data_IF_166455246609
#
_entry.id   IF_166455246609
#
_cell.length_a   1.000
_cell.length_b   1.000
_cell.length_c   1.000
_cell.angle_alpha   90.00
_cell.angle_beta   90.00
_cell.angle_gamma   90.00
#
_symmetry.space_group_name_H-M   'P 1'
#
loop_
_entity.id
_entity.type
_entity.pdbx_description
1 polymer ?
#
# COMPACT_ATOMS: atom_id res chain seq x y z
N UNK A 1 -0.86 -33.43 79.76
CA UNK A 1 -0.33 -32.76 78.65
C UNK A 1 0.99 -33.14 78.04
N UNK A 2 0.45 -33.73 76.60
CA UNK A 2 1.63 -33.35 75.46
C UNK A 2 1.40 -33.08 74.46
N UNK A 3 2.10 -31.83 73.90
CA UNK A 3 2.27 -31.25 72.94
C UNK A 3 1.95 -32.32 71.45
N UNK A 4 1.32 -32.35 70.32
CA UNK A 4 1.80 -32.90 69.17
C UNK A 4 1.72 -31.61 68.18
N UNK A 5 3.25 -31.10 67.49
CA UNK A 5 3.14 -30.36 66.39
C UNK A 5 3.34 -31.65 65.40
N UNK A 6 2.94 -31.29 64.01
CA UNK A 6 3.38 -32.25 63.09
C UNK A 6 4.33 -31.91 62.26
N UNK A 7 5.56 -32.51 61.82
CA UNK A 7 6.94 -32.21 60.81
C UNK A 7 6.35 -31.21 59.44
N UNK A 8 7.22 -30.00 59.98
CA UNK A 8 7.57 -28.87 59.30
C UNK A 8 8.48 -29.37 58.09
N UNK A 9 8.99 -30.60 57.46
CA UNK A 9 9.82 -30.96 56.45
C UNK A 9 9.31 -31.01 55.07
N UNK A 10 8.07 -31.67 55.12
CA UNK A 10 7.53 -31.51 54.15
C UNK A 10 7.26 -30.51 52.97
N UNK A 11 6.86 -29.56 53.59
CA UNK A 11 6.07 -28.18 53.32
C UNK A 11 7.18 -27.60 52.23
N UNK A 12 8.37 -27.71 53.16
CA UNK A 12 9.68 -26.70 52.48
C UNK A 12 10.43 -27.16 51.36
N UNK A 13 10.07 -28.67 50.67
CA UNK A 13 10.94 -29.53 49.82
C UNK A 13 10.05 -29.14 48.56
N UNK A 14 8.39 -28.83 49.01
CA UNK A 14 7.78 -28.81 47.92
C UNK A 14 8.34 -27.31 46.66
N UNK A 15 8.39 -26.03 47.94
CA UNK A 15 8.10 -24.84 47.19
C UNK A 15 9.68 -24.87 46.57
N UNK A 16 10.73 -25.75 46.69
CA UNK A 16 12.08 -25.10 46.20
C UNK A 16 12.31 -25.91 45.19
N UNK A 17 11.48 -27.07 44.49
CA UNK A 17 11.01 -28.02 43.61
C UNK A 17 9.93 -27.00 42.84
N UNK A 18 8.75 -26.55 43.20
CA UNK A 18 8.38 -25.67 42.07
C UNK A 18 9.05 -24.42 41.60
N UNK A 19 9.47 -23.62 42.40
CA UNK A 19 10.55 -22.51 41.74
C UNK A 19 11.61 -22.75 41.16
N UNK A 20 11.91 -24.29 41.23
CA UNK A 20 13.43 -24.42 40.51
C UNK A 20 12.34 -24.80 39.26
N UNK A 21 11.75 -25.37 38.95
CA UNK A 21 10.49 -26.02 37.62
C UNK A 21 9.94 -24.62 37.20
N UNK A 22 10.21 -23.26 37.76
CA UNK A 22 9.24 -22.48 37.39
C UNK A 22 10.72 -21.62 37.10
N UNK A 23 11.63 -21.69 37.43
CA UNK A 23 13.22 -21.10 36.85
C UNK A 23 13.58 -21.92 35.91
N UNK A 24 13.59 -23.13 35.81
CA UNK A 24 13.89 -23.80 34.45
C UNK A 24 13.02 -23.51 33.14
N UNK A 25 11.46 -23.22 33.25
CA UNK A 25 10.68 -23.16 32.29
C UNK A 25 10.82 -21.64 32.06
N UNK A 26 11.27 -20.83 32.71
CA UNK A 26 11.55 -18.86 32.60
C UNK A 26 12.66 -19.28 31.53
N UNK A 27 13.96 -20.38 32.24
CA UNK A 27 15.10 -20.46 31.74
C UNK A 27 14.93 -20.80 30.07
N UNK A 28 14.61 -21.69 30.41
CA UNK A 28 13.97 -22.40 28.36
C UNK A 28 13.26 -21.58 27.69
N UNK A 29 12.00 -20.72 28.30
CA UNK A 29 11.29 -20.02 27.66
C UNK A 29 12.69 -18.14 27.30
N UNK A 30 13.26 -18.43 28.41
CA UNK A 30 14.41 -16.91 28.38
C UNK A 30 15.75 -17.53 27.11
N UNK A 31 16.25 -19.02 27.28
CA UNK A 31 16.61 -19.83 26.41
C UNK A 31 16.02 -19.94 24.89
N UNK A 32 15.20 -19.98 24.57
CA UNK A 32 14.81 -20.05 22.85
C UNK A 32 16.11 -19.41 22.18
N UNK A 33 16.30 -20.47 21.28
CA UNK A 33 17.59 -20.10 20.97
C UNK A 33 17.51 -18.98 19.66
N UNK A 34 18.69 -18.07 19.55
CA UNK A 34 18.20 -17.01 18.78
C UNK A 34 18.11 -17.45 17.46
N UNK A 35 16.57 -17.56 16.99
CA UNK A 35 16.38 -17.92 15.41
C UNK A 35 17.12 -17.05 14.63
N UNK A 36 18.06 -17.01 13.92
CA UNK A 36 18.87 -16.71 13.19
C UNK A 36 17.83 -16.41 11.91
N UNK A 37 17.89 -15.11 11.01
CA UNK A 37 17.23 -14.58 9.97
C UNK A 37 17.68 -15.61 8.86
N UNK A 38 16.52 -15.73 7.72
CA UNK A 38 17.41 -16.31 6.84
C UNK A 38 17.58 -15.51 6.12
N UNK A 39 18.67 -15.57 5.19
CA UNK A 39 19.56 -15.21 4.10
C UNK A 39 19.58 -15.57 2.85
N UNK A 40 18.93 -15.47 1.72
CA UNK A 40 18.88 -16.70 0.71
C UNK A 40 19.24 -15.10 -0.49
N UNK A 41 20.72 -15.04 -0.96
CA UNK A 41 20.72 -14.57 -2.12
C UNK A 41 20.06 -14.27 -3.45
N UNK A 42 19.31 -16.02 -3.69
CA UNK A 42 19.12 -15.95 -4.32
C UNK A 42 17.12 -16.18 -4.33
N UNK A 43 16.88 -15.70 -3.22
CA UNK A 43 15.44 -15.61 -2.95
C UNK A 43 14.69 -14.19 -3.48
N UNK A 44 13.52 -14.39 -4.30
CA UNK A 44 13.08 -13.26 -4.59
C UNK A 44 14.24 -12.42 -5.66
N UNK A 45 14.03 -12.76 -6.54
CA UNK A 45 14.89 -12.27 -8.13
C UNK A 45 13.97 -11.62 -8.93
N UNK A 46 14.21 -10.51 -9.27
CA UNK A 46 13.76 -9.86 -10.06
C UNK A 46 14.55 -9.61 -11.16
N UNK A 47 14.07 -9.60 -12.75
CA UNK A 47 14.43 -9.19 -13.78
C UNK A 47 14.60 -7.74 -14.09
N UNK A 48 15.71 -7.20 -14.92
CA UNK A 48 15.41 -5.70 -15.68
C UNK A 48 13.66 -5.81 -16.05
N UNK A 49 13.59 -4.34 -16.51
CA UNK A 49 12.56 -4.29 -17.44
C UNK A 49 13.32 -4.23 -18.70
N UNK A 50 12.62 -4.69 -19.67
CA UNK A 50 13.50 -5.48 -21.05
C UNK A 50 12.07 -4.51 -21.91
N UNK A 51 12.23 -4.68 -23.31
CA UNK A 51 11.53 -4.38 -24.54
C UNK A 51 9.87 -4.98 -24.63
N UNK A 52 10.07 -6.32 -23.98
CA UNK A 52 8.89 -7.10 -24.09
C UNK A 52 8.11 -7.12 -22.44
N UNK A 53 8.83 -6.03 -21.21
CA UNK A 53 8.03 -6.04 -20.19
C UNK A 53 6.17 -5.39 -20.77
N UNK A 54 5.55 -5.74 -19.56
CA UNK A 54 4.67 -5.27 -19.50
C UNK A 54 4.64 -4.42 -18.29
N UNK A 55 3.59 -3.66 -18.47
CA UNK A 55 3.25 -2.65 -17.05
C UNK A 55 1.74 -2.84 -16.62
N UNK A 56 1.56 -2.23 -15.51
CA UNK A 56 0.30 -1.90 -15.62
C UNK A 56 0.33 -0.72 -14.41
N UNK A 57 -0.92 0.29 -14.49
CA UNK A 57 -1.46 1.33 -13.61
C UNK A 57 -2.68 0.69 -12.72
N UNK A 58 -2.61 0.85 -11.55
CA UNK A 58 -3.62 0.33 -10.53
C UNK A 58 -4.47 1.08 -9.29
N UNK A 59 -5.74 1.16 -9.64
CA UNK A 59 -6.21 1.95 -8.62
C UNK A 59 -7.04 0.45 -7.16
N UNK A 60 -7.94 1.19 -6.49
CA UNK A 60 -8.29 0.33 -5.41
C UNK A 60 -9.64 1.06 -5.21
N UNK A 61 -10.78 -0.15 -5.34
CA UNK A 61 -11.76 0.41 -5.67
C UNK A 61 -13.11 -1.11 -4.44
N UNK A 62 -13.28 -0.81 -2.52
CA UNK A 62 -14.26 -1.08 -1.96
C UNK A 62 -15.30 -0.93 -2.31
N UNK A 63 -16.07 -1.58 -1.37
CA UNK A 63 -17.59 -1.69 -1.29
C UNK A 63 -17.73 -0.08 -0.25
N UNK A 64 -19.00 0.53 -0.43
CA UNK A 64 -19.34 1.57 0.14
C UNK A 64 -20.84 1.16 0.65
N UNK A 65 -21.21 0.23 2.02
CA UNK A 65 -22.55 0.05 2.02
C UNK A 65 -23.66 1.41 2.07
N UNK A 66 -23.05 2.11 1.97
CA UNK A 66 -24.48 3.79 2.39
C UNK A 66 -23.96 4.04 0.92
N UNK A 67 -24.19 3.74 -0.55
CA UNK A 67 -24.39 3.87 -1.45
C UNK A 67 -26.14 3.79 -1.80
N UNK A 68 -26.71 4.80 -2.31
CA UNK A 68 -28.18 4.71 -2.98
C UNK A 68 -27.70 4.14 -4.16
N UNK A 69 -28.32 3.03 -4.64
CA UNK A 69 -28.23 1.94 -5.96
C UNK A 69 -28.80 3.05 -7.33
N UNK A 70 -29.92 3.88 -6.44
CA UNK A 70 -30.27 4.80 -7.65
C UNK A 70 -29.71 6.20 -7.91
N UNK A 71 -28.51 6.32 -7.34
CA UNK A 71 -27.67 7.78 -7.54
C UNK A 71 -25.96 6.64 -7.01
N UNK A 72 -25.52 5.87 -7.65
CA UNK A 72 -24.71 5.66 -7.19
C UNK A 72 -23.35 6.52 -6.92
N UNK A 73 -23.37 8.04 -8.21
CA UNK A 73 -22.42 9.10 -8.41
C UNK A 73 -22.39 9.68 -7.60
N UNK A 74 -24.03 10.08 -6.86
CA UNK A 74 -24.30 11.28 -5.89
C UNK A 74 -24.13 11.07 -4.25
N UNK A 75 -23.68 9.23 -4.48
CA UNK A 75 -23.58 8.83 -2.95
C UNK A 75 -22.28 8.18 -2.38
N UNK A 76 -21.21 7.71 -3.41
CA UNK A 76 -20.00 6.95 -3.30
C UNK A 76 -18.76 8.28 -4.11
N UNK A 77 -18.56 8.91 -3.49
CA UNK A 77 -17.67 9.71 -3.75
C UNK A 77 -16.43 8.60 -4.36
N UNK A 78 -15.92 7.28 -3.68
CA UNK A 78 -15.02 6.90 -4.32
C UNK A 78 -15.25 6.07 -5.88
N UNK A 79 -16.39 5.63 -6.03
CA UNK A 79 -16.83 5.16 -7.37
C UNK A 79 -16.58 5.79 -8.18
N UNK A 80 -17.82 7.30 -8.00
CA UNK A 80 -17.17 8.38 -8.70
C UNK A 80 -15.89 8.89 -9.46
N UNK A 81 -14.93 8.71 -8.38
CA UNK A 81 -13.81 8.67 -8.43
C UNK A 81 -12.80 8.24 -9.33
N UNK A 82 -13.01 6.90 -8.87
CA UNK A 82 -12.85 5.31 -9.59
C UNK A 82 -12.91 6.01 -11.17
N UNK A 83 -14.74 6.12 -11.38
CA UNK A 83 -14.61 6.64 -12.81
C UNK A 83 -14.14 7.60 -13.37
N UNK A 84 -13.76 8.59 -12.89
CA UNK A 84 -13.16 9.66 -13.51
C UNK A 84 -11.60 9.59 -13.54
N UNK A 85 -11.35 9.07 -12.51
CA UNK A 85 -9.79 8.09 -13.25
C UNK A 85 -9.65 7.15 -14.18
N UNK A 86 -10.51 6.38 -14.15
CA UNK A 86 -10.73 5.72 -15.77
C UNK A 86 -10.91 6.39 -17.08
N UNK A 87 -11.63 7.57 -16.90
CA UNK A 87 -11.99 8.40 -17.66
C UNK A 87 -10.82 9.20 -18.20
N UNK A 88 -9.79 9.90 -17.39
CA UNK A 88 -8.61 10.48 -17.34
C UNK A 88 -7.35 9.52 -17.89
N UNK A 89 -7.21 7.99 -17.38
CA UNK A 89 -6.17 7.30 -18.04
C UNK A 89 -6.18 6.44 -19.46
N UNK A 90 -7.73 6.36 -19.93
CA UNK A 90 -8.05 5.57 -20.81
C UNK A 90 -8.36 6.53 -21.76
N UNK A 91 -9.08 7.89 -21.97
CA UNK A 91 -10.04 8.39 -22.53
C UNK A 91 -9.52 9.95 -23.22
N UNK A 92 -9.44 11.03 -21.67
CA UNK A 92 -9.11 12.15 -22.11
C UNK A 92 -7.55 12.42 -22.76
N UNK A 93 -7.91 13.36 -23.75
CA UNK A 93 -6.55 13.69 -24.51
C UNK A 93 -5.20 13.98 -23.90
N UNK A 94 -5.23 14.65 -22.84
CA UNK A 94 -4.62 15.20 -22.19
C UNK A 94 -3.94 14.19 -21.34
N UNK A 95 -4.60 13.14 -20.90
CA UNK A 95 -3.57 12.39 -19.64
C UNK A 95 -3.53 11.18 -20.17
N UNK A 96 -4.68 10.39 -21.18
CA UNK A 96 -4.51 9.07 -21.40
C UNK A 96 -3.11 8.42 -21.74
N UNK A 97 -3.15 6.94 -21.58
CA UNK A 97 -1.66 6.49 -21.41
C UNK A 97 -1.89 6.40 -23.04
N UNK A 98 -0.61 6.33 -23.55
CA UNK A 98 -0.41 6.25 -25.21
C UNK A 98 0.24 5.13 -25.14
N UNK A 99 1.40 4.33 -24.20
CA UNK A 99 1.93 3.24 -24.34
C UNK A 99 1.02 2.04 -24.33
N UNK A 100 1.16 1.11 -24.80
CA UNK A 100 0.21 -0.20 -25.56
C UNK A 100 0.46 -1.02 -24.16
N UNK A 101 2.16 -1.04 -24.23
CA UNK A 101 2.22 -2.05 -22.98
C UNK A 101 1.93 -1.83 -21.50
N UNK A 102 1.28 -0.94 -21.17
CA UNK A 102 0.33 -0.40 -20.21
C UNK A 102 -0.67 -1.00 -19.88
N UNK A 103 -1.33 -1.49 -18.80
CA UNK A 103 -2.66 -2.16 -18.78
C UNK A 103 -3.49 -1.20 -17.52
N UNK A 104 -4.70 -0.47 -17.53
CA UNK A 104 -5.03 0.03 -16.45
C UNK A 104 -5.81 -1.00 -15.78
N UNK A 105 -5.66 -0.81 -14.49
CA UNK A 105 -6.69 -2.19 -13.56
C UNK A 105 -7.36 -1.93 -12.76
N UNK A 106 -8.40 -2.18 -12.48
CA UNK A 106 -9.32 -1.52 -11.27
C UNK A 106 -9.65 -2.56 -9.95
N UNK A 107 -8.41 -2.59 -9.16
CA UNK A 107 -8.75 -4.20 -8.21
C UNK A 107 -9.87 -3.92 -7.21
N UNK A 108 -10.97 -4.51 -7.17
CA UNK A 108 -11.96 -4.49 -6.49
C UNK A 108 -11.82 -5.42 -5.14
N UNK A 109 -12.49 -5.86 -4.13
CA UNK A 109 -12.73 -6.33 -3.51
C UNK A 109 -14.15 -6.96 -3.70
N UNK A 110 -14.39 -8.74 -3.18
CA UNK A 110 -15.24 -9.65 -3.95
C UNK A 110 -16.80 -9.29 -3.67
N UNK A 111 -16.74 -8.25 -2.63
CA UNK A 111 -18.18 -7.88 -1.91
C UNK A 111 -18.27 -6.76 -3.12
N UNK A 112 -17.83 -6.26 -3.88
CA UNK A 112 -18.17 -5.02 -4.61
C UNK A 112 -19.42 -5.13 -5.89
N UNK A 113 -20.71 -4.51 -5.51
CA UNK A 113 -21.83 -4.63 -6.00
C UNK A 113 -21.25 -4.51 -7.75
N UNK A 114 -22.24 -5.86 -8.57
CA UNK A 114 -21.98 -6.27 -9.83
C UNK A 114 -22.02 -5.43 -10.97
N UNK A 115 -23.30 -4.34 -10.26
CA UNK A 115 -23.52 -3.13 -11.73
C UNK A 115 -22.50 -2.17 -11.60
N UNK A 116 -21.80 -2.06 -10.62
CA UNK A 116 -20.52 -1.27 -10.41
C UNK A 116 -19.19 -1.57 -11.45
N UNK A 117 -19.21 -3.44 -10.94
CA UNK A 117 -18.05 -3.81 -11.72
C UNK A 117 -18.59 -3.43 -13.83
N UNK A 118 -19.64 -3.95 -13.97
CA UNK A 118 -20.38 -3.64 -14.95
C UNK A 118 -20.26 -2.41 -15.43
N UNK A 119 -20.12 -1.43 -14.99
CA UNK A 119 -20.18 -0.37 -15.40
C UNK A 119 -18.86 0.10 -16.07
N UNK A 120 -17.80 -0.17 -14.25
CA UNK A 120 -16.50 -0.02 -14.80
C UNK A 120 -15.68 -0.81 -16.17
N UNK A 121 -16.23 -1.73 -16.20
CA UNK A 121 -15.98 -2.73 -17.35
C UNK A 121 -16.44 -2.03 -18.52
N UNK A 122 -17.34 -1.19 -18.90
CA UNK A 122 -18.49 -0.87 -19.85
C UNK A 122 -16.97 0.50 -19.89
N UNK A 123 -16.90 1.21 -18.69
CA UNK A 123 -15.91 2.49 -18.98
C UNK A 123 -14.95 2.24 -19.91
N UNK A 124 -14.05 0.79 -19.57
CA UNK A 124 -12.87 0.58 -20.65
C UNK A 124 -11.98 -0.30 -19.62
N UNK A 125 -11.94 -0.06 -18.60
CA UNK A 125 -11.18 -0.81 -17.02
C UNK A 125 -11.14 -2.40 -17.18
N UNK A 126 -9.74 -2.52 -16.94
CA UNK A 126 -9.97 -4.23 -16.18
C UNK A 126 -9.90 -4.39 -15.08
N UNK A 127 -10.76 -4.80 -14.64
CA UNK A 127 -11.45 -5.14 -13.14
C UNK A 127 -11.43 -6.02 -12.86
N UNK A 128 -10.72 -6.34 -11.61
CA UNK A 128 -10.22 -7.44 -11.07
C UNK A 128 -10.24 -7.56 -9.61
N UNK A 129 -11.69 -8.73 -9.56
CA UNK A 129 -11.99 -8.90 -7.87
C UNK A 129 -10.82 -9.46 -7.27
N UNK A 130 -10.40 -9.30 -6.67
CA UNK A 130 -9.47 -9.92 -5.20
C UNK A 130 -9.91 -10.15 -3.99
N UNK A 131 -9.62 -11.47 -3.78
CA UNK A 131 -9.55 -11.75 -2.07
C UNK A 131 -9.20 -11.06 -0.85
N UNK A 132 -9.87 -10.89 0.07
CA UNK A 132 -9.13 -10.01 1.34
C UNK A 132 -8.15 -10.68 1.36
N UNK A 133 -7.10 -9.57 2.42
CA UNK A 133 -5.85 -9.88 2.65
C UNK A 133 -5.79 -10.55 4.22
N UNK A 134 -6.27 -11.43 4.69
CA UNK A 134 -6.16 -12.25 6.19
C UNK A 134 -5.64 -10.82 7.18
N UNK A 135 -6.40 -10.38 8.14
CA UNK A 135 -5.70 -9.42 9.11
C UNK A 135 -5.53 -10.43 10.43
N UNK A 136 -4.49 -10.11 11.17
CA UNK A 136 -4.57 -10.26 12.60
C UNK A 136 -5.29 -9.64 13.41
N UNK A 137 -5.72 -9.79 14.24
CA UNK A 137 -6.91 -9.27 15.15
C UNK A 137 -6.21 -7.93 16.28
N UNK A 138 -4.71 -7.75 16.19
CA UNK A 138 -4.53 -6.62 16.33
C UNK A 138 -4.05 -5.59 15.44
N UNK A 139 -4.31 -5.87 13.91
CA UNK A 139 -4.20 -4.80 13.38
C UNK A 139 -5.98 -4.53 13.05
N UNK A 140 -6.71 -3.40 13.90
CA UNK A 140 -7.89 -3.00 14.34
C UNK A 140 -7.39 -1.17 14.13
N UNK A 141 -8.21 -0.94 13.52
CA UNK A 141 -8.39 0.85 13.84
C UNK A 141 -9.81 1.26 13.66
N UNK A 142 -10.35 0.80 14.64
CA UNK A 142 -11.78 0.99 14.99
C UNK A 142 -12.78 1.54 13.70
N UNK A 143 -12.34 1.35 12.35
CA UNK A 143 -13.42 1.63 11.27
C UNK A 143 -13.29 -0.10 10.62
N UNK A 144 -14.64 -0.41 10.02
CA UNK A 144 -14.46 -1.21 9.58
C UNK A 144 -14.00 -2.12 8.11
N UNK A 145 -14.16 -0.39 7.43
CA UNK A 145 -13.73 -0.81 5.89
C UNK A 145 -12.03 -0.77 5.62
N UNK A 146 -11.57 -0.46 6.89
CA UNK A 146 -10.40 -0.05 6.44
C UNK A 146 -9.37 -1.66 6.44
N UNK A 147 -9.68 -2.05 6.47
CA UNK A 147 -8.88 -3.78 6.65
C UNK A 147 -9.11 -4.37 5.02
N UNK A 148 -9.95 -3.56 4.00
CA UNK A 148 -10.10 -3.73 2.95
C UNK A 148 -8.97 -3.43 1.97
N UNK A 149 -8.14 -1.87 2.56
CA UNK A 149 -6.92 -1.36 2.32
C UNK A 149 -6.05 -2.08 1.97
N UNK A 150 -5.47 -3.23 2.77
CA UNK A 150 -4.93 -3.87 2.90
C UNK A 150 -4.78 -5.31 1.57
N UNK A 151 -6.02 -5.09 0.93
CA UNK A 151 -6.55 -5.90 -0.41
C UNK A 151 -5.41 -5.24 -1.41
N UNK A 152 -5.13 -3.91 -1.58
CA UNK A 152 -4.08 -3.14 -2.31
C UNK A 152 -2.55 -4.45 -2.99
N UNK A 153 -2.28 -4.81 -1.31
CA UNK A 153 -1.10 -6.23 -1.41
C UNK A 153 -1.11 -6.90 -2.38
N UNK A 154 -2.80 -7.30 -2.76
CA UNK A 154 -2.89 -8.55 -4.10
C UNK A 154 -2.24 -7.90 -5.47
N UNK A 155 -1.73 -6.46 -5.66
CA UNK A 155 -1.19 -6.08 -6.76
C UNK A 155 0.41 -6.77 -6.62
N UNK A 156 1.02 -7.01 -5.63
CA UNK A 156 1.98 -7.72 -5.35
C UNK A 156 2.47 -9.02 -6.24
N UNK A 157 1.19 -10.14 -6.59
CA UNK A 157 1.03 -11.11 -6.92
C UNK A 157 0.96 -10.70 -8.33
N UNK A 158 0.53 -9.76 -9.03
CA UNK A 158 0.18 -9.78 -10.68
C UNK A 158 1.72 -9.60 -11.37
N UNK A 159 2.27 -10.85 -11.09
CA UNK A 159 3.78 -11.39 -11.65
C UNK A 159 3.78 -11.29 -13.06
N UNK A 160 2.56 -11.05 -13.48
CA UNK A 160 2.76 -10.76 -15.10
C UNK A 160 3.45 -9.44 -15.96
N UNK A 161 3.08 -8.75 -14.87
CA UNK A 161 3.38 -7.32 -15.00
C UNK A 161 4.87 -7.11 -14.58
N UNK A 162 5.78 -6.60 -15.38
CA UNK A 162 7.36 -5.80 -14.74
C UNK A 162 6.92 -5.28 -13.91
N UNK A 163 6.20 -3.83 -13.76
CA UNK A 163 6.09 -2.82 -12.49
C UNK A 163 4.35 -2.78 -12.64
N UNK A 164 3.81 -2.57 -11.37
CA UNK A 164 2.88 -1.72 -11.17
C UNK A 164 2.83 -0.40 -10.24
N UNK A 165 2.46 0.65 -11.03
CA UNK A 165 2.07 1.94 -10.81
C UNK A 165 0.50 1.90 -9.81
N UNK A 166 0.59 1.98 -8.51
CA UNK A 166 -0.62 2.31 -7.59
C UNK A 166 -0.66 3.78 -7.51
N UNK A 167 -2.28 4.06 -7.72
CA UNK A 167 -2.56 5.49 -7.18
C UNK A 167 -3.94 5.44 -6.67
N UNK A 168 -4.13 6.34 -5.88
CA UNK A 168 -5.61 6.13 -5.47
C UNK A 168 -6.39 6.70 -6.08
N UNK A 169 -8.13 6.46 -5.96
CA UNK A 169 -8.46 6.59 -7.04
C UNK A 169 -9.33 8.43 -7.05
N UNK A 170 -9.04 9.10 -5.80
CA UNK A 170 -9.27 10.20 -5.74
C UNK A 170 -7.94 10.97 -6.40
N UNK A 171 -7.41 10.84 -7.21
CA UNK A 171 -6.42 11.32 -7.96
C UNK A 171 -6.71 12.33 -9.39
N UNK A 172 -6.11 13.01 -9.57
CA UNK A 172 -6.52 14.55 -10.50
C UNK A 172 -5.25 14.48 -11.67
N UNK A 173 -5.42 13.87 -12.60
CA UNK A 173 -4.29 14.02 -13.74
C UNK A 173 -3.93 15.26 -14.30
N UNK A 174 -2.61 15.78 -14.56
CA UNK A 174 -2.38 17.13 -15.37
C UNK A 174 -2.04 16.27 -16.54
N UNK A 175 -1.23 15.81 -16.89
CA UNK A 175 -0.47 14.98 -18.08
C UNK A 175 -0.68 13.47 -17.75
N UNK A 176 -0.10 12.82 -18.87
CA UNK A 176 0.06 11.29 -18.53
C UNK A 176 0.75 11.06 -17.92
N UNK A 177 0.78 9.86 -17.39
CA UNK A 177 1.89 9.38 -16.30
C UNK A 177 2.61 7.86 -16.56
N UNK A 178 2.28 7.60 -18.25
CA UNK A 178 2.92 6.35 -18.28
C UNK A 178 4.60 6.37 -18.60
N UNK A 179 5.16 7.28 -18.04
CA UNK A 179 6.88 7.68 -18.47
C UNK A 179 7.25 7.49 -17.58
N UNK A 180 6.69 7.38 -16.15
CA UNK A 180 6.97 6.73 -14.63
C UNK A 180 7.84 5.09 -14.80
N UNK A 181 7.86 4.65 -16.20
CA UNK A 181 7.99 3.32 -15.95
C UNK A 181 9.30 3.48 -16.56
N UNK A 182 10.25 4.41 -17.10
CA UNK A 182 11.12 4.93 -17.56
C UNK A 182 12.02 5.55 -16.56
N UNK A 183 11.75 5.44 -15.31
CA UNK A 183 12.93 6.51 -14.15
C UNK A 183 13.32 5.21 -13.89
N UNK A 184 15.34 5.87 -13.65
CA UNK A 184 16.17 4.72 -13.53
C UNK A 184 15.81 3.73 -12.14
N UNK A 185 15.29 4.73 -11.37
CA UNK A 185 14.73 3.69 -10.01
C UNK A 185 13.59 2.60 -10.13
N UNK A 186 12.97 3.18 -11.20
CA UNK A 186 11.98 1.81 -11.34
C UNK A 186 12.28 0.97 -12.33
N UNK A 187 13.28 1.35 -13.13
CA UNK A 187 13.61 0.34 -14.32
C UNK A 187 14.31 -1.18 -13.92
N UNK A 188 15.67 -0.46 -12.76
CA UNK A 188 16.41 -1.15 -12.23
C UNK A 188 16.05 -1.53 -10.87
N UNK A 189 16.09 -3.32 -10.56
CA UNK A 189 15.49 -3.65 -9.15
C UNK A 189 16.56 -3.39 -8.37
N UNK A 190 16.66 -3.08 -7.02
CA UNK A 190 17.14 -2.51 -6.08
C UNK A 190 17.77 -4.21 -5.23
N UNK A 191 19.85 -4.32 -5.02
CA UNK A 191 19.47 -5.20 -3.72
C UNK A 191 19.43 -4.86 -2.84
N UNK A 192 18.68 -5.92 -2.00
CA UNK A 192 18.55 -6.13 -0.29
C UNK A 192 19.99 -5.63 0.12
N UNK A 193 19.79 -4.81 1.11
CA UNK A 193 20.42 -5.43 2.43
C UNK A 193 20.46 -6.34 3.30
N UNK A 194 21.17 -7.13 2.79
CA UNK A 194 21.52 -8.53 3.09
C UNK A 194 22.08 -8.53 4.34
N UNK A 195 23.09 -7.98 4.02
CA UNK A 195 23.93 -7.87 5.62
C UNK A 195 24.05 -6.83 6.70
N UNK A 196 22.31 -5.94 6.76
CA UNK A 196 21.87 -5.77 7.84
C UNK A 196 21.38 -6.80 8.88
N UNK A 197 21.97 -7.82 9.02
CA UNK A 197 21.41 -9.03 9.70
C UNK A 197 20.24 -8.31 11.21
N UNK A 198 20.58 -7.06 11.56
CA UNK A 198 19.90 -6.65 12.96
C UNK A 198 18.53 -6.11 12.49
N UNK A 199 18.55 -6.08 11.24
CA UNK A 199 17.67 -5.23 10.22
C UNK A 199 15.97 -5.78 10.05
N UNK A 200 16.48 -7.54 9.68
CA UNK A 200 16.19 -8.86 9.49
C UNK A 200 15.45 -9.58 10.36
N UNK A 201 14.17 -9.52 10.72
CA UNK A 201 13.70 -10.38 11.56
C UNK A 201 13.30 -11.46 11.47
N UNK A 202 13.97 -12.17 12.31
CA UNK A 202 14.13 -13.95 12.04
C UNK A 202 12.83 -14.55 12.65
N UNK A 203 11.68 -13.48 13.31
CA UNK A 203 10.26 -13.83 13.09
C UNK A 203 9.47 -13.70 11.64
N UNK A 204 10.27 -12.95 10.38
CA UNK A 204 9.26 -12.60 9.26
C UNK A 204 9.96 -13.12 8.28
N UNK A 205 8.69 -13.49 7.47
CA UNK A 205 9.35 -14.51 6.12
C UNK A 205 10.43 -13.76 5.33
N UNK A 206 11.69 -14.37 4.61
CA UNK A 206 13.04 -14.29 4.49
C UNK A 206 12.72 -12.78 3.71
N UNK A 207 13.51 -11.60 3.36
CA UNK A 207 13.84 -10.56 2.35
C UNK A 207 14.13 -11.22 1.10
N UNK A 208 13.54 -10.57 0.09
CA UNK A 208 13.93 -10.94 -1.10
C UNK A 208 15.16 -10.30 -1.72
N UNK A 209 16.09 -10.94 -2.39
CA UNK A 209 17.43 -10.44 -3.11
C UNK A 209 17.22 -9.27 -3.81
N UNK A 210 15.96 -9.17 -4.51
CA UNK A 210 16.18 -7.78 -5.10
C UNK A 210 15.13 -7.33 -5.07
N UNK A 211 14.47 -5.83 -5.09
CA UNK A 211 13.03 -5.46 -5.20
C UNK A 211 12.92 -4.16 -5.94
N UNK A 212 12.44 -3.52 -6.40
CA UNK A 212 11.69 -2.18 -5.99
C UNK A 212 10.37 -1.77 -5.32
N UNK A 213 10.49 -0.58 -4.68
CA UNK A 213 9.23 -0.15 -4.23
C UNK A 213 9.90 1.43 -4.04
N UNK A 214 9.26 2.09 -5.10
CA UNK A 214 9.54 3.63 -5.29
C UNK A 214 7.92 4.07 -5.14
N UNK A 215 7.99 5.66 -3.95
CA UNK A 215 6.96 6.26 -3.78
C UNK A 215 7.56 7.91 -3.46
N UNK A 216 6.43 8.61 -3.46
CA UNK A 216 6.43 9.85 -2.96
C UNK A 216 6.13 10.17 -1.34
N UNK A 217 7.32 10.83 -0.60
CA UNK A 217 7.06 11.79 0.55
C UNK A 217 5.84 12.02 0.69
N UNK A 218 5.23 12.23 1.48
CA UNK A 218 4.00 13.19 1.76
C UNK A 218 4.52 14.47 1.76
N UNK A 219 3.76 15.31 1.55
CA UNK A 219 4.33 16.52 1.00
C UNK A 219 4.34 18.02 2.19
N UNK A 220 3.27 17.04 3.20
CA UNK A 220 3.51 17.66 4.80
C UNK A 220 2.80 16.67 5.59
N UNK A 221 3.11 16.36 6.60
CA UNK A 221 2.81 15.56 7.81
C UNK A 221 1.27 16.37 8.23
N UNK A 222 0.28 15.84 8.24
CA UNK A 222 -1.10 15.75 8.91
C UNK A 222 -1.72 17.00 7.80
N UNK A 223 -1.90 16.93 6.78
CA UNK A 223 -2.50 17.86 5.54
C UNK A 223 -2.54 19.22 5.34
N UNK A 224 -0.98 19.87 5.31
CA UNK A 224 -0.23 21.27 5.27
C UNK A 224 -0.60 21.49 3.53
N UNK A 225 -1.72 22.38 3.10
CA UNK A 225 -1.11 22.86 1.48
C UNK A 225 -0.19 23.51 1.51
N UNK A 226 -0.03 24.71 2.39
CA UNK A 226 1.70 25.49 1.80
C UNK A 226 2.78 25.41 2.70
N UNK A 227 3.33 24.45 1.61
CA UNK A 227 4.56 23.69 1.17
C UNK A 227 5.61 24.13 0.18
N UNK A 228 6.78 23.60 0.41
CA UNK A 228 7.67 24.47 -0.88
C UNK A 228 7.56 23.58 -1.79
N UNK A 229 7.73 24.12 -3.07
CA UNK A 229 7.91 23.27 -3.87
C UNK A 229 9.63 22.92 -4.59
N UNK A 230 10.59 22.18 -4.71
CA UNK A 230 9.90 20.63 -4.45
C UNK A 230 9.93 20.14 -3.12
N UNK A 231 8.74 19.59 -2.35
CA UNK A 231 8.64 19.50 -1.07
C UNK A 231 9.95 18.94 -0.58
N UNK A 232 10.02 19.00 0.71
CA UNK A 232 11.03 18.37 1.65
C UNK A 232 11.00 17.00 1.93
N UNK A 233 12.05 16.20 1.60
CA UNK A 233 11.58 14.73 1.62
C UNK A 233 11.88 14.64 3.28
N UNK A 234 11.09 13.50 3.26
CA UNK A 234 10.46 13.01 5.03
C UNK A 234 10.96 11.28 4.88
N UNK A 235 11.03 10.81 5.86
CA UNK A 235 11.16 9.55 6.54
C UNK A 235 10.18 8.37 5.99
N UNK A 236 8.94 9.16 5.74
CA UNK A 236 8.11 8.44 5.06
C UNK A 236 7.09 8.70 3.88
N UNK A 237 6.31 7.85 3.42
CA UNK A 237 5.71 7.60 2.46
C UNK A 237 4.07 7.57 1.91
N UNK A 238 3.61 8.40 1.63
CA UNK A 238 2.22 7.95 1.32
C UNK A 238 2.01 6.74 0.58
N UNK A 239 1.00 6.03 1.40
CA UNK A 239 0.34 4.32 0.43
C UNK A 239 -0.56 4.63 -0.69
N UNK A 240 -0.63 6.19 -1.44
CA UNK A 240 -1.38 7.27 -2.36
C UNK A 240 -0.47 7.19 -3.76
N UNK A 241 0.51 6.75 -3.37
CA UNK A 241 1.40 6.68 -4.69
C UNK A 241 2.53 5.70 -4.93
N UNK A 242 2.28 5.09 -5.37
CA UNK A 242 3.55 3.91 -5.73
C UNK A 242 4.28 3.23 -6.69
N UNK A 243 5.42 2.53 -6.86
CA UNK A 243 5.70 1.87 -8.25
C UNK A 243 6.31 0.29 -7.65
N UNK A 244 5.93 -0.58 -7.78
CA UNK A 244 6.22 -1.78 -6.92
C UNK A 244 6.53 -2.58 -8.32
N UNK A 245 8.27 -3.25 -8.02
CA UNK A 245 7.79 -4.78 -8.79
C UNK A 245 6.49 -6.18 -8.24
N UNK A 246 6.06 -6.73 -9.22
CA UNK A 246 5.57 -7.75 -7.95
C UNK A 246 6.51 -9.18 -8.24
N UNK A 247 6.03 -9.53 -6.57
CA UNK A 247 7.01 -10.67 -6.40
C UNK A 247 5.83 -10.90 -5.09
N UNK A 248 6.09 -12.60 -5.48
CA UNK A 248 5.24 -13.38 -4.21
C UNK A 248 5.95 -13.42 -2.67
N UNK A 249 6.97 -13.05 -2.94
CA UNK A 249 8.09 -13.00 -2.33
C UNK A 249 7.88 -12.22 -1.81
N UNK A 250 7.74 -10.70 -1.84
CA UNK A 250 7.86 -9.54 -1.08
C UNK A 250 6.12 -9.43 -0.39
N UNK A 251 5.22 -10.04 -1.12
CA UNK A 251 3.69 -10.39 -0.62
C UNK A 251 3.99 -10.90 0.65
N UNK A 252 4.43 -12.41 0.48
CA UNK A 252 4.82 -13.37 1.67
C UNK A 252 5.14 -12.10 2.94
N UNK A 253 6.57 -11.41 2.56
CA UNK A 253 7.06 -10.91 3.59
C UNK A 253 6.09 -9.69 4.37
N UNK A 254 5.43 -9.04 3.75
CA UNK A 254 4.40 -8.21 4.21
C UNK A 254 3.15 -8.83 4.66
N UNK A 255 2.49 -10.16 4.53
CA UNK A 255 1.77 -10.53 5.40
C UNK A 255 2.34 -11.44 6.55
N UNK A 256 4.00 -11.62 6.45
CA UNK A 256 4.13 -12.22 7.45
C UNK A 256 4.34 -11.08 8.64
N UNK A 257 4.50 -10.03 8.61
CA UNK A 257 4.60 -8.66 9.03
C UNK A 257 3.54 -8.32 10.03
N UNK A 258 1.94 -8.47 9.20
CA UNK A 258 0.83 -8.84 9.75
C UNK A 258 0.52 -9.64 10.94
N UNK A 259 1.34 -11.04 10.70
CA UNK A 259 0.89 -11.82 11.95
C UNK A 259 1.95 -11.45 13.14
N UNK A 260 2.88 -10.25 13.29
CA UNK A 260 3.27 -10.19 14.00
C UNK A 260 2.84 -8.96 15.16
N UNK A 261 2.33 -9.06 16.19
CA UNK A 261 1.67 -8.25 17.38
C UNK A 261 2.88 -7.17 17.64
N UNK A 262 2.05 -6.16 17.18
CA UNK A 262 2.37 -4.95 17.81
C UNK A 262 3.95 -4.13 16.36
N UNK A 263 3.93 -4.86 15.64
CA UNK A 263 5.29 -4.67 14.71
C UNK A 263 5.58 -3.77 14.02
N UNK A 264 3.94 -3.05 13.64
CA UNK A 264 4.02 -1.71 13.27
C UNK A 264 3.15 -1.22 14.04
N UNK A 265 2.44 0.55 13.75
CA UNK A 265 1.54 1.28 14.57
C UNK A 265 0.39 0.58 13.31
N UNK A 266 -0.81 0.42 12.99
CA UNK A 266 -1.55 0.25 12.67
C UNK A 266 -2.36 1.38 12.17
N UNK A 267 -2.32 2.59 12.68
CA UNK A 267 -3.20 3.57 12.62
C UNK A 267 -3.42 4.01 11.02
N UNK A 268 -2.78 4.00 10.21
CA UNK A 268 -2.68 4.40 8.87
C UNK A 268 -2.41 2.86 7.57
N UNK A 269 -3.23 2.39 8.70
CA UNK A 269 -3.55 0.84 7.39
C UNK A 269 -2.37 -0.01 7.13
N UNK A 270 -2.20 -0.13 5.72
CA UNK A 270 -1.51 -0.47 4.75
C UNK A 270 -0.34 0.68 4.62
N UNK A 271 -0.51 1.66 4.77
CA UNK A 271 0.52 2.74 4.89
C UNK A 271 1.50 2.58 5.25
N UNK A 272 1.09 2.37 6.97
CA UNK A 272 2.01 1.97 7.99
C UNK A 272 2.67 0.99 8.05
N UNK A 273 2.24 -0.32 7.10
CA UNK A 273 2.77 -1.46 7.36
C UNK A 273 3.65 -1.32 6.29
N UNK A 274 3.83 -0.64 5.20
CA UNK A 274 4.49 -0.48 3.99
C UNK A 274 5.75 0.14 4.55
N UNK A 275 5.96 1.60 4.97
CA UNK A 275 6.59 2.49 5.72
C UNK A 275 7.23 1.69 6.91
N UNK A 276 6.46 0.56 7.36
CA UNK A 276 7.56 -0.18 8.47
C UNK A 276 8.53 -1.33 7.58
N UNK A 277 8.13 -1.81 6.70
CA UNK A 277 9.15 -2.44 5.89
C UNK A 277 10.05 -2.01 4.99
N UNK A 278 9.50 -1.00 4.27
CA UNK A 278 10.40 -0.01 3.45
C UNK A 278 11.04 1.29 4.25
N UNK A 279 10.92 1.34 5.56
CA UNK A 279 11.77 2.22 6.18
C UNK A 279 13.04 2.37 5.99
N UNK A 280 13.56 3.48 5.74
CA UNK A 280 15.29 3.93 5.25
C UNK A 280 16.39 3.21 6.16
N UNK A 281 16.24 3.04 7.01
CA UNK A 281 17.16 2.42 8.28
C UNK A 281 16.87 0.79 8.18
N UNK A 282 16.12 0.25 7.24
CA UNK A 282 15.80 -1.19 6.53
C UNK A 282 16.30 -1.71 6.13
N UNK A 283 16.79 -3.24 6.04
CA UNK A 283 16.97 -3.97 4.28
C UNK A 283 16.67 -3.15 3.05
N UNK A 284 15.04 -3.21 3.14
CA UNK A 284 14.75 -2.75 1.93
C UNK A 284 14.50 -1.07 1.62
N UNK A 285 14.95 -0.06 1.40
CA UNK A 285 14.66 0.75 1.67
C UNK A 285 13.72 1.31 0.79
N UNK A 286 12.75 2.37 0.79
CA UNK A 286 12.01 2.76 -0.28
C UNK A 286 12.86 4.18 -1.20
N UNK A 287 12.42 3.76 -2.64
CA UNK A 287 13.17 4.93 -3.13
C UNK A 287 12.39 5.96 -3.48
N UNK A 288 13.07 7.26 -3.94
CA UNK A 288 11.60 8.57 -3.86
C UNK A 288 11.80 8.92 -5.27
N UNK A 289 11.05 8.99 -5.51
CA UNK A 289 10.45 9.37 -7.40
C UNK A 289 10.40 10.87 -7.31
N UNK A 290 10.34 11.31 -8.38
CA UNK A 290 10.84 12.45 -8.56
C UNK A 290 9.43 13.21 -8.40
N UNK A 291 9.77 14.18 -7.45
CA UNK A 291 8.67 15.21 -7.19
C UNK A 291 7.69 15.98 -7.92
N UNK A 292 7.73 15.84 -9.33
CA UNK A 292 7.24 16.18 -10.67
C UNK A 292 5.61 14.70 -10.59
N UNK A 293 5.78 13.80 -10.28
CA UNK A 293 5.18 12.61 -10.36
C UNK A 293 3.79 13.03 -9.35
N UNK A 294 4.13 13.20 -7.89
CA UNK A 294 2.59 12.79 -7.31
C UNK A 294 3.12 14.27 -6.19
N UNK A 295 2.32 14.53 -5.60
CA UNK A 295 2.13 15.17 -4.75
C UNK A 295 0.50 14.93 -3.69
N UNK A 296 0.63 15.02 -2.62
CA UNK A 296 -0.41 14.91 -1.79
C UNK A 296 -0.93 16.25 -1.09
N UNK A 297 -1.71 16.28 -0.78
CA UNK A 297 -2.56 17.79 -0.23
C UNK A 297 -1.78 18.83 -0.90
N UNK A 298 -2.06 19.18 -2.71
CA UNK A 298 -1.61 19.57 -3.33
C UNK A 298 -1.99 21.09 -3.03
N UNK A 299 -1.05 21.97 -3.65
CA UNK A 299 -1.65 23.36 -3.72
C UNK A 299 -1.19 23.85 -5.09
N UNK A 300 -1.70 24.60 -5.85
CA UNK A 300 -1.63 25.79 -7.10
C UNK A 300 -0.41 25.65 -6.91
N UNK A 301 0.76 25.62 -6.47
CA UNK A 301 2.65 25.65 -6.58
C UNK A 301 2.61 24.23 -7.21
N UNK A 302 2.26 23.12 -6.79
CA UNK A 302 2.62 21.82 -7.41
C UNK A 302 1.75 21.86 -8.71
N UNK A 303 0.90 22.34 -9.11
CA UNK A 303 0.30 22.66 -10.27
C UNK A 303 0.80 23.31 -11.53
N UNK A 304 1.48 24.13 -11.05
CA UNK A 304 2.14 25.33 -11.55
C UNK A 304 3.59 24.88 -11.62
N UNK A 305 3.84 23.96 -10.74
CA UNK A 305 5.09 23.51 -11.49
C UNK A 305 5.13 21.95 -12.26
N UNK A 306 4.08 21.93 -12.78
CA UNK A 306 3.90 20.77 -13.51
C UNK A 306 3.82 19.33 -12.55
N UNK A 307 3.26 19.17 -11.75
CA UNK A 307 2.97 17.79 -10.91
C UNK A 307 1.53 17.21 -11.72
N UNK A 308 1.98 15.67 -12.22
CA UNK A 308 1.31 14.86 -12.78
C UNK A 308 0.30 14.26 -12.37
N UNK A 309 0.56 13.64 -11.14
CA UNK A 309 -0.75 13.60 -9.74
C UNK A 309 -1.07 13.98 -8.83
N UNK A 310 -2.10 14.57 -8.90
CA UNK A 310 -2.53 15.30 -7.32
C UNK A 310 -3.64 14.52 -6.83
N UNK A 311 -3.17 14.54 -5.46
CA UNK A 311 -3.59 13.34 -4.34
C UNK A 311 -4.62 14.00 -3.52
N UNK A 312 -6.15 14.84 -3.90
CA UNK A 312 -7.20 14.95 -2.73
C UNK A 312 -8.09 14.86 -3.05
N UNK A 313 -9.03 14.42 -1.94
CA UNK A 313 -10.79 14.36 -2.45
C UNK A 313 -11.51 16.13 -2.67
N UNK A 314 -10.90 16.46 -3.88
CA UNK A 314 -11.19 17.67 -4.59
C UNK A 314 -12.81 17.90 -4.99
N UNK A 315 -13.44 16.47 -4.82
CA UNK A 315 -15.08 16.94 -5.05
C UNK A 315 -15.41 17.30 -3.77
N UNK A 316 -14.44 17.46 -2.22
CA UNK A 316 -15.25 18.10 -0.72
C UNK A 316 -14.02 19.24 -0.35
N UNK A 317 -12.90 19.08 -0.86
CA UNK A 317 -11.55 19.82 -0.15
C UNK A 317 -10.89 19.90 -1.41
N UNK A 318 -9.51 21.27 -1.10
CA UNK A 318 -8.44 21.79 -1.19
C UNK A 318 -8.45 23.24 -2.27
N UNK A 319 -7.69 23.48 -2.68
CA UNK A 319 -7.92 24.78 -3.96
C UNK A 319 -9.41 25.12 -4.83
N UNK A 320 -9.58 26.40 -4.95
CA UNK A 320 -10.69 26.25 -5.72
C UNK A 320 -10.19 25.72 -6.45
N UNK A 321 -8.81 26.26 -7.16
CA UNK A 321 -8.43 26.38 -8.86
C UNK A 321 -8.24 24.61 -9.37
N UNK A 322 -7.72 24.11 -8.61
CA UNK A 322 -7.88 22.25 -8.42
C UNK A 322 -9.45 21.51 -8.13
N UNK A 323 -10.37 21.79 -7.46
CA UNK A 323 -11.59 21.94 -7.39
C UNK A 323 -12.39 21.76 -8.72
N UNK A 324 -11.92 23.04 -8.89
CA UNK A 324 -12.77 23.34 -10.73
C UNK A 324 -12.01 22.34 -11.22
N UNK A 325 -11.06 22.12 -11.72
CA UNK A 325 -10.40 21.20 -12.63
C UNK A 325 -10.85 19.97 -12.49
N UNK A 326 -11.43 19.25 -11.13
CA UNK A 326 -11.88 18.14 -11.10
C UNK A 326 -13.08 18.12 -11.57
N UNK A 327 -14.12 19.24 -10.96
CA UNK A 327 -15.19 19.01 -11.58
C UNK A 327 -15.31 19.29 -13.00
N UNK A 328 -14.62 20.27 -14.06
CA UNK A 328 -13.90 19.70 -15.12
C UNK A 328 -13.66 18.73 -15.60
N UNK A 329 -12.68 18.01 -15.36
CA UNK A 329 -12.84 16.39 -15.80
C UNK A 329 -14.03 15.39 -15.29
N UNK A 330 -14.92 15.69 -14.31
CA UNK A 330 -16.44 14.92 -14.22
C UNK A 330 -17.22 15.39 -15.15
N UNK A 331 -17.26 16.09 -15.59
CA UNK A 331 -18.60 17.26 -16.37
C UNK A 331 -17.61 16.39 -17.94
N UNK A 332 -16.79 16.87 -18.29
CA UNK A 332 -15.93 16.04 -19.21
C UNK A 332 -16.45 14.32 -19.53
N UNK A 333 -16.24 13.62 -18.68
CA UNK A 333 -16.25 12.43 -18.13
C UNK A 333 -17.56 11.95 -18.73
N UNK A 334 -19.05 12.78 -18.21
CA UNK A 334 -19.99 12.40 -18.18
C UNK A 334 -20.74 12.34 -19.25
N UNK A 335 -20.12 13.43 -20.32
CA UNK A 335 -20.27 13.94 -21.70
C UNK A 335 -19.81 12.85 -22.37
N UNK A 336 -18.31 12.76 -22.25
CA UNK A 336 -17.54 11.31 -23.37
C UNK A 336 -18.73 10.17 -22.95
N UNK A 337 -19.26 9.47 -21.83
CA UNK A 337 -19.98 8.52 -21.77
C UNK A 337 -21.71 8.94 -22.14
N UNK A 338 -21.97 9.82 -22.13
CA UNK A 338 -23.11 10.08 -23.11
C UNK A 338 -23.25 10.26 -24.56
N UNK A 339 -22.31 10.12 -25.16
CA UNK A 339 -22.35 10.33 -26.41
C UNK A 339 -21.79 9.11 -27.14
N UNK A 340 -21.53 7.47 -26.14
CA UNK A 340 -21.29 6.42 -26.50
C UNK A 340 -22.41 5.78 -26.51
N UNK A 341 -23.33 5.98 -25.83
CA UNK A 341 -25.27 5.74 -25.26
C UNK A 341 -26.11 5.55 -26.85
#
# INVERSE_FOLDING_TARGET
>A
MPSNRPPSLFLRRNFFATGFVIFVFLWLFLRRPWTSPVIDPSYGRLDDVSQSSRFAIATFLSENPSTDPRDPEGTDYYYVATRVLTYQLLHAEQTRIRNPSIDFIILVTSELAQYKVDQLTKDGAIVIRAEDVPLSWWISTGVKRWKDQFTKLRLLEMTQYSRVLFMDADTLLTRPVDPIFGEQSVVHPTPSKLDLISQIKADEAPVPARYVFCARSDNAFAGERDHPFPPLRTERFSAGFWVAAPSHELFDLLISVTRRYRRFDPHTMEQSLLNYVFRPNGAMPWCELDPHWSATWPSERDLDAGVVTLHEKFGMVGPEKLRMMWYGALQEMREFYAREV
#
